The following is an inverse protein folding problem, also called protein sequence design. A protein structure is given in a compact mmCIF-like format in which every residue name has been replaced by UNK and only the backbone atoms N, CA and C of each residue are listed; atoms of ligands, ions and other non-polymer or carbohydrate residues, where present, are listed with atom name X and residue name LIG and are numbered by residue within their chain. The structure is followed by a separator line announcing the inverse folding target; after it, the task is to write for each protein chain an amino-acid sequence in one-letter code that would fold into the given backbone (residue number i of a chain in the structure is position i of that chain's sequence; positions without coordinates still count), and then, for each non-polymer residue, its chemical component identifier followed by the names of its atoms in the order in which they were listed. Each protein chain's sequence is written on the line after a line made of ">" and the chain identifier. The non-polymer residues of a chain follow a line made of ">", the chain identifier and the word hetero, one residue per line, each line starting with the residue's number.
data_IF_133417157411
#
_entry.id   IF_133417157411
#
_cell.length_a   1.000
_cell.length_b   1.000
_cell.length_c   1.000
_cell.angle_alpha   90.00
_cell.angle_beta   90.00
_cell.angle_gamma   90.00
#
_symmetry.space_group_name_H-M   'P 1'
#
loop_
_entity.id
_entity.type
_entity.pdbx_description
1 polymer ?
#
# COMPACT_ATOMS: atom_id res chain seq x y z
N UNK A 1 7.58 -11.42 8.81
CA UNK A 1 7.32 -10.41 7.70
C UNK A 1 5.99 -10.60 7.84
N UNK A 2 4.92 -9.52 8.44
CA UNK A 2 3.42 -9.63 8.41
C UNK A 2 2.71 -10.34 6.84
N UNK A 3 2.15 -10.90 6.76
CA UNK A 3 1.09 -11.41 5.69
C UNK A 3 0.82 -10.24 4.87
N UNK A 4 0.27 -9.18 5.53
CA UNK A 4 -0.26 -8.02 4.76
C UNK A 4 0.85 -7.29 4.00
N UNK A 5 2.41 -7.01 4.66
CA UNK A 5 3.29 -6.63 4.70
C UNK A 5 3.39 -6.94 2.98
N UNK A 6 3.76 -8.25 2.84
CA UNK A 6 4.25 -9.36 1.63
C UNK A 6 3.19 -8.93 0.58
N UNK A 7 1.87 -9.14 0.91
CA UNK A 7 0.91 -8.90 -0.15
C UNK A 7 0.96 -7.00 -0.67
N UNK A 8 0.91 -6.42 0.03
CA UNK A 8 1.30 -4.84 -0.31
C UNK A 8 2.12 -5.18 -1.46
N UNK A 9 3.44 -5.61 -1.15
CA UNK A 9 5.11 -5.13 -1.87
C UNK A 9 4.91 -6.29 -3.28
N UNK A 10 4.31 -7.56 -3.08
CA UNK A 10 3.67 -7.66 -4.30
C UNK A 10 2.87 -7.26 -5.26
N UNK A 11 1.85 -6.74 -4.63
CA UNK A 11 0.59 -6.01 -5.49
C UNK A 11 1.91 -4.33 -6.12
N UNK A 12 2.56 -3.99 -5.40
CA UNK A 12 3.65 -2.97 -5.58
C UNK A 12 4.49 -3.10 -6.94
N UNK A 13 4.80 -4.53 -6.56
CA UNK A 13 5.60 -4.82 -7.62
C UNK A 13 4.81 -5.36 -9.00
N UNK A 14 3.79 -6.11 -9.23
CA UNK A 14 2.86 -6.22 -9.89
C UNK A 14 2.51 -4.85 -11.06
N UNK A 15 1.95 -4.06 -10.00
CA UNK A 15 1.05 -2.83 -10.74
C UNK A 15 2.02 -1.47 -10.82
N UNK A 16 3.49 -1.15 -10.20
CA UNK A 16 4.23 0.22 -10.58
C UNK A 16 5.64 -0.11 -10.95
N UNK A 17 5.82 -1.86 -10.32
CA UNK A 17 7.83 -1.78 -10.88
C UNK A 17 7.84 -2.69 -11.46
N UNK A 18 6.38 -3.23 -12.92
CA UNK A 18 6.85 -4.03 -13.66
C UNK A 18 7.92 -4.09 -14.31
N UNK A 19 8.41 -2.79 -14.94
CA UNK A 19 9.62 -2.46 -15.39
C UNK A 19 10.60 -2.03 -14.72
N UNK A 20 10.39 -2.52 -13.36
CA UNK A 20 11.87 -2.16 -12.61
C UNK A 20 11.84 -3.30 -11.48
N UNK A 21 12.38 -4.86 -11.66
CA UNK A 21 12.05 -5.64 -11.45
C UNK A 21 13.25 -5.41 -10.26
N UNK A 22 14.61 -5.53 -10.53
CA UNK A 22 15.44 -4.91 -9.41
C UNK A 22 15.56 -4.22 -8.34
N UNK A 23 14.24 -2.98 -8.32
CA UNK A 23 13.98 -2.08 -7.32
C UNK A 23 13.59 -2.79 -6.00
N UNK A 24 14.66 -2.04 -5.14
CA UNK A 24 14.18 -2.85 -3.47
C UNK A 24 13.11 -2.14 -3.00
N UNK A 25 12.31 -2.61 -2.57
CA UNK A 25 11.23 -1.86 -1.61
C UNK A 25 11.47 -1.95 0.28
N UNK A 26 12.36 -0.87 0.20
CA UNK A 26 12.96 -0.80 1.47
C UNK A 26 11.69 -0.33 2.47
N UNK A 27 11.70 -0.77 4.06
CA UNK A 27 10.52 -0.19 4.71
C UNK A 27 10.01 0.82 5.05
N UNK A 28 11.49 1.67 4.92
CA UNK A 28 11.46 3.28 4.96
C UNK A 28 11.59 3.84 3.64
N UNK A 29 11.30 3.24 2.44
CA UNK A 29 10.99 4.19 0.97
C UNK A 29 9.58 4.35 0.93
N UNK A 30 10.17 5.56 0.52
CA UNK A 30 8.84 6.71 0.33
C UNK A 30 8.42 6.71 -0.99
N UNK A 31 7.10 5.91 -1.40
CA UNK A 31 7.18 5.39 -2.61
C UNK A 31 6.31 6.28 -3.11
N UNK A 32 5.77 7.52 -2.74
CA UNK A 32 5.54 9.12 -3.32
C UNK A 32 6.46 9.51 -3.88
N UNK A 33 7.32 10.16 -3.02
CA UNK A 33 8.59 11.00 -3.43
C UNK A 33 9.54 9.84 -4.55
N UNK A 34 9.71 8.49 -4.55
CA UNK A 34 10.44 7.82 -5.61
C UNK A 34 9.04 7.68 -6.56
N UNK A 35 8.07 8.42 -7.16
CA UNK A 35 7.47 8.40 -8.02
C UNK A 35 7.02 6.87 -7.94
N UNK A 36 6.70 5.87 -7.44
CA UNK A 36 6.53 4.61 -7.28
C UNK A 36 4.63 4.81 -7.33
N UNK A 37 4.34 5.50 -6.70
CA UNK A 37 2.55 5.75 -6.03
C UNK A 37 2.72 7.59 -6.58
N UNK A 38 1.52 7.60 -7.16
CA UNK A 38 0.50 8.99 -7.25
C UNK A 38 -0.64 8.64 -6.89
N UNK A 39 -1.07 9.62 -7.28
CA UNK A 39 -2.35 9.87 -6.80
C UNK A 39 -4.16 9.05 -7.09
N UNK A 40 -3.42 8.45 -8.23
CA UNK A 40 -4.06 6.94 -8.92
C UNK A 40 -4.11 5.83 -8.51
N UNK A 41 -2.33 5.44 -7.88
CA UNK A 41 -1.95 4.49 -7.44
C UNK A 41 -2.56 4.31 -6.40
N UNK A 42 -3.09 5.42 -5.09
CA UNK A 42 -3.28 5.30 -4.51
C UNK A 42 -4.54 4.67 -4.33
N UNK A 43 -5.52 4.69 -5.12
CA UNK A 43 -6.85 4.73 -5.62
C UNK A 43 -6.58 3.13 -6.02
N UNK A 44 -5.87 2.73 -6.47
CA UNK A 44 -5.56 1.17 -6.92
C UNK A 44 -5.00 0.69 -5.85
N UNK A 45 -4.14 0.94 -4.82
CA UNK A 45 -4.08 0.56 -3.56
C UNK A 45 -5.37 0.46 -2.60
N UNK A 46 -5.78 1.16 -2.38
CA UNK A 46 -6.99 1.40 -1.52
C UNK A 46 -7.92 -0.23 -2.00
N UNK A 47 -8.38 -0.36 -3.46
CA UNK A 47 -9.22 -1.03 -4.12
C UNK A 47 -8.56 -2.66 -3.99
N UNK A 48 -7.63 -2.66 -4.39
CA UNK A 48 -7.09 -4.14 -3.63
C UNK A 48 -6.75 -4.00 -2.41
N UNK A 49 -6.69 -3.04 -1.10
CA UNK A 49 -6.73 -3.45 0.14
C UNK A 49 -8.08 -3.89 0.96
N UNK A 50 -9.12 -2.94 0.01
CA UNK A 50 -10.53 -3.34 0.62
C UNK A 50 -10.82 -5.18 0.26
N UNK A 51 -10.51 -5.38 -0.90
CA UNK A 51 -10.98 -6.38 -2.23
C UNK A 51 -9.88 -7.86 -0.96
N UNK A 52 -8.62 -7.64 -0.94
CA UNK A 52 -7.24 -8.96 -0.36
C UNK A 52 -8.12 -8.95 0.74
N UNK A 53 -8.04 -8.03 1.94
CA UNK A 53 -8.67 -8.17 3.10
C UNK A 53 -9.60 -7.98 3.69
N UNK A 54 -10.79 -7.57 2.82
CA UNK A 54 -12.28 -7.58 3.30
C UNK A 54 -12.14 -6.23 4.41
N UNK A 55 -11.58 -5.42 4.33
CA UNK A 55 -11.30 -4.13 5.04
C UNK A 55 -12.20 -2.71 4.23
N UNK A 56 -12.55 -2.25 4.68
CA UNK A 56 -13.43 -0.64 4.28
C UNK A 56 -12.28 0.44 4.77
N UNK A 57 -12.09 1.49 3.77
CA UNK A 57 -10.97 2.25 4.09
C UNK A 57 -11.91 3.57 4.06
N UNK A 58 -11.86 4.82 4.40
CA UNK A 58 -12.79 5.73 4.76
C UNK A 58 -12.23 6.38 4.12
N UNK A 59 -12.81 7.65 3.41
CA UNK A 59 -12.41 9.35 2.75
C UNK A 59 -11.35 9.60 3.52
N UNK A 60 -11.19 9.38 4.84
CA UNK A 60 -10.43 10.43 5.77
C UNK A 60 -8.95 9.58 5.83
N UNK A 61 -9.08 8.10 5.40
CA UNK A 61 -7.79 7.36 5.45
C UNK A 61 -7.16 7.37 4.07
N UNK A 62 -7.80 7.83 3.25
CA UNK A 62 -7.32 8.34 1.76
C UNK A 62 -6.44 9.21 2.22
N UNK A 63 -5.21 9.26 2.77
CA UNK A 63 -4.34 9.96 2.55
C UNK A 63 -3.07 10.05 2.81
N UNK A 64 -1.96 10.93 1.57
CA UNK A 64 -0.73 10.40 0.71
C UNK A 64 0.03 9.41 2.31
N UNK A 65 -0.18 10.16 3.30
CA UNK A 65 0.83 9.76 4.06
C UNK A 65 0.75 8.09 4.55
N UNK A 66 -0.73 7.02 4.74
CA UNK A 66 -0.98 5.90 5.14
C UNK A 66 -0.52 5.54 3.72
N UNK A 67 0.06 5.60 2.25
CA UNK A 67 0.58 5.17 1.15
C UNK A 67 2.06 5.80 1.32
N UNK A 68 2.52 6.14 2.15
CA UNK A 68 3.61 6.44 1.87
C UNK A 68 4.98 5.50 1.90
N UNK A 69 4.75 4.29 2.58
CA UNK A 69 5.51 3.57 3.02
C UNK A 69 4.46 1.58 3.48
N UNK A 70 5.51 0.76 3.04
CA UNK A 70 4.89 -0.23 3.45
C UNK A 70 4.47 -0.42 5.21
N UNK A 71 5.24 -0.25 5.74
CA UNK A 71 4.68 -0.12 6.88
C UNK A 71 3.36 0.70 6.87
N UNK A 72 3.23 2.15 6.73
CA UNK A 72 2.23 2.83 6.95
C UNK A 72 0.86 1.96 6.36
N UNK A 73 1.06 1.37 5.29
CA UNK A 73 -0.32 0.69 4.35
C UNK A 73 -0.31 -0.79 5.30
N UNK A 74 0.01 -1.25 6.48
CA UNK A 74 0.07 -2.71 6.82
C UNK A 74 -0.64 -1.81 8.25
N UNK A 75 -0.06 -0.86 8.71
CA UNK A 75 -1.17 -0.16 9.94
C UNK A 75 -2.28 0.31 9.49
N UNK A 76 -2.25 0.71 8.16
CA UNK A 76 -3.77 0.95 7.77
C UNK A 76 -4.63 0.21 8.04
N UNK A 77 -4.33 -1.34 7.14
CA UNK A 77 -5.03 -2.42 7.07
C UNK A 77 -5.61 -2.73 8.56
N UNK A 78 -4.18 -3.01 9.75
CA UNK A 78 -4.49 -3.48 10.87
C UNK A 78 -5.56 -2.72 11.21
N UNK A 79 -5.27 -1.42 11.22
CA UNK A 79 -6.61 -0.54 12.29
C UNK A 79 -8.09 -0.52 11.28
N UNK A 80 -7.94 -0.39 10.05
CA UNK A 80 -8.96 -1.02 9.52
C UNK A 80 -9.69 -2.51 9.98
N UNK A 81 -9.44 -3.31 10.13
CA UNK A 81 -10.04 -4.39 10.39
C UNK A 81 -10.13 -4.97 12.20
N UNK A 82 -9.89 -4.04 12.82
CA UNK A 82 -9.84 -4.10 14.07
C UNK A 82 -10.89 -2.57 14.39
N UNK A 83 -11.46 -2.31 13.58
CA UNK A 83 -12.73 -1.39 13.55
C UNK A 83 -14.03 -2.25 13.14
N UNK A 84 -13.85 -3.22 12.25
CA UNK A 84 -14.99 -3.86 11.61
C UNK A 84 -15.20 -5.28 12.63
#
# INVERSE_FOLDING_TARGET
>A
MSEIAQAVRDQLRAEFLADRPDMELADDLDLIEAQIIDSLGIFIMVAFLETRFGVSIEGDDINPQNFETVPAMTSLVERAQAAS
#
